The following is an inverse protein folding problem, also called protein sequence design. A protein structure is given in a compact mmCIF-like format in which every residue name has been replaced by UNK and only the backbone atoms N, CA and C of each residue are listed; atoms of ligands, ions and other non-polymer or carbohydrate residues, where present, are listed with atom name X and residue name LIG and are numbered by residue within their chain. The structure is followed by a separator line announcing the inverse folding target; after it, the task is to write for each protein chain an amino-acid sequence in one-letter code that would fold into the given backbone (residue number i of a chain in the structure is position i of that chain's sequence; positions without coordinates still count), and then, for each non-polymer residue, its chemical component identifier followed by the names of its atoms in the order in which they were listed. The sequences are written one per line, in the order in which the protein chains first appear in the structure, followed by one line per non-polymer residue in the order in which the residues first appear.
data_IF_148981447217
#
_entry.id   IF_148981447217
#
_cell.length_a   1.000
_cell.length_b   1.000
_cell.length_c   1.000
_cell.angle_alpha   90.00
_cell.angle_beta   90.00
_cell.angle_gamma   90.00
#
_symmetry.space_group_name_H-M   'P 1'
#
loop_
_entity.id
_entity.type
_entity.pdbx_description
1 polymer ?
#
# COMPACT_ATOMS: atom_id res chain seq x y z
N UNK A 1 -6.98 13.76 -13.82
CA UNK A 1 -8.48 14.12 -13.40
C UNK A 1 -8.62 13.49 -12.55
N UNK A 2 -9.70 14.41 -11.94
CA UNK A 2 -10.23 14.42 -10.33
C UNK A 2 -11.34 13.10 -10.54
N UNK A 3 -11.65 13.09 -11.31
CA UNK A 3 -12.77 12.20 -11.68
C UNK A 3 -11.85 10.54 -11.59
N UNK A 4 -10.90 10.35 -11.76
CA UNK A 4 -10.05 9.18 -12.07
C UNK A 4 -9.71 9.19 -10.77
N UNK A 5 -9.28 10.00 -9.85
CA UNK A 5 -9.18 10.11 -8.57
C UNK A 5 -9.90 9.94 -7.37
N UNK A 6 -11.49 10.22 -8.25
CA UNK A 6 -12.82 9.87 -6.76
C UNK A 6 -12.76 8.24 -7.43
N UNK A 7 -12.95 7.98 -8.77
CA UNK A 7 -13.12 6.79 -9.23
C UNK A 7 -12.01 5.62 -8.81
N UNK A 8 -12.09 5.23 -7.68
CA UNK A 8 -11.15 4.22 -6.87
C UNK A 8 -9.74 3.38 -7.78
N UNK A 9 -8.84 3.99 -7.42
CA UNK A 9 -7.54 3.25 -7.95
C UNK A 9 -7.45 1.83 -7.06
N UNK A 10 -7.91 1.05 -8.38
CA UNK A 10 -7.52 -0.53 -7.63
C UNK A 10 -7.10 -0.69 -6.69
N UNK A 11 -5.56 0.14 -7.62
CA UNK A 11 -4.26 -0.61 -6.27
C UNK A 11 -4.03 -0.06 -5.41
N UNK A 12 -4.49 1.27 -5.42
CA UNK A 12 -4.57 2.18 -4.02
C UNK A 12 -5.31 1.37 -2.75
N UNK A 13 -6.71 0.74 -3.53
CA UNK A 13 -7.67 0.18 -2.44
C UNK A 13 -6.91 -1.50 -2.41
N UNK A 14 -6.01 -2.11 -3.06
CA UNK A 14 -5.42 -3.34 -2.45
C UNK A 14 -4.37 -2.88 -1.80
N UNK A 15 -3.66 -1.90 -1.74
CA UNK A 15 -2.40 -1.43 -1.04
C UNK A 15 -3.24 -1.03 0.52
N UNK A 16 -4.01 -0.24 0.60
CA UNK A 16 -4.78 -0.65 1.46
C UNK A 16 -5.29 -1.76 2.53
N UNK A 17 -5.84 -2.38 1.76
CA UNK A 17 -6.31 -3.51 2.03
C UNK A 17 -5.05 -4.49 3.15
N UNK A 18 -4.17 -4.79 1.97
CA UNK A 18 -3.33 -5.37 2.10
C UNK A 18 -2.15 -4.45 3.40
N UNK A 19 -2.00 -3.50 3.55
CA UNK A 19 -1.13 -3.28 4.43
C UNK A 19 -1.79 -2.87 5.84
N UNK A 20 -3.36 -2.44 5.75
CA UNK A 20 -3.92 -1.90 6.59
C UNK A 20 -4.74 -3.03 7.23
N UNK A 21 -4.95 -4.17 6.79
CA UNK A 21 -5.84 -5.11 7.04
C UNK A 21 -5.78 -5.93 7.56
N UNK A 22 -4.53 -6.63 6.63
CA UNK A 22 -4.32 -8.29 6.90
C UNK A 22 -2.65 -8.25 7.93
N UNK A 23 -2.32 -8.57 8.41
CA UNK A 23 -1.33 -8.73 9.28
C UNK A 23 -0.43 -9.18 8.65
N UNK A 24 0.99 -9.03 9.09
CA UNK A 24 2.61 -9.15 8.11
C UNK A 24 2.61 -10.02 7.77
N UNK A 25 2.07 -11.06 8.31
CA UNK A 25 2.03 -12.60 8.00
C UNK A 25 1.48 -13.36 6.51
N UNK A 26 -0.36 -12.96 6.67
CA UNK A 26 -0.99 -13.15 5.93
C UNK A 26 -0.91 -12.04 4.56
N UNK A 27 0.16 -11.01 4.74
CA UNK A 27 0.67 -10.31 3.39
C UNK A 27 2.17 -10.21 2.96
N UNK A 28 2.51 -10.97 4.12
CA UNK A 28 3.76 -11.57 3.11
C UNK A 28 3.60 -12.79 2.05
N UNK A 29 2.45 -13.70 2.80
CA UNK A 29 2.73 -14.75 2.26
C UNK A 29 1.89 -14.78 0.96
N UNK A 30 1.25 -13.60 0.38
CA UNK A 30 -0.21 -13.17 -0.39
C UNK A 30 -0.04 -12.39 -1.00
N UNK A 31 0.56 -11.30 -0.93
CA UNK A 31 0.96 -10.11 -1.76
C UNK A 31 1.07 -10.54 -3.06
N UNK A 32 2.18 -11.23 -3.83
CA UNK A 32 2.74 -11.13 -4.97
C UNK A 32 2.00 -11.86 -5.94
N UNK A 33 0.90 -13.56 -5.23
CA UNK A 33 0.12 -14.00 -5.54
C UNK A 33 -1.01 -12.96 -6.28
N UNK A 34 -1.33 -11.98 -4.86
CA UNK A 34 -2.47 -11.12 -5.41
C UNK A 34 -2.31 -10.47 -6.36
N UNK A 35 -1.01 -9.60 -6.87
CA UNK A 35 -0.50 -8.81 -7.65
C UNK A 35 -0.70 -9.63 -8.87
N UNK A 36 -0.15 -11.02 -9.34
CA UNK A 36 -0.07 -11.51 -10.09
C UNK A 36 -1.45 -12.03 -10.40
N UNK A 37 -2.26 -12.21 -9.91
CA UNK A 37 -4.26 -12.31 -10.38
C UNK A 37 -4.84 -11.40 -10.70
N UNK A 38 -4.19 -10.12 -9.96
CA UNK A 38 -4.87 -8.55 -10.90
C UNK A 38 -4.15 -8.71 -12.25
N UNK A 39 -3.09 -8.57 -12.45
CA UNK A 39 -2.37 -8.50 -13.35
C UNK A 39 -3.27 -9.62 -14.43
N UNK A 40 -3.71 -11.54 -14.28
CA UNK A 40 -4.25 -11.96 -14.92
C UNK A 40 -5.43 -11.72 -15.26
N UNK A 41 -6.33 -11.34 -14.60
CA UNK A 41 -7.17 -10.57 -14.66
C UNK A 41 -7.51 -9.27 -15.35
N UNK A 42 -6.70 -8.32 -15.27
CA UNK A 42 -6.81 -7.13 -16.34
C UNK A 42 -6.46 -7.76 -17.77
N UNK A 43 -5.23 -8.61 -18.02
CA UNK A 43 -5.43 -9.77 -19.38
C UNK A 43 -6.66 -10.23 -19.77
N UNK A 44 -7.27 -10.89 -19.25
CA UNK A 44 -8.26 -11.53 -19.19
C UNK A 44 -9.67 -10.27 -19.92
N UNK A 45 -9.89 -9.27 -19.52
CA UNK A 45 -10.69 -8.17 -19.48
C UNK A 45 -10.43 -7.73 -20.56
N UNK A 46 -9.29 -8.02 -21.52
CA UNK A 46 -8.66 -7.89 -22.88
C UNK A 46 -7.46 -6.49 -22.73
N UNK A 47 -7.29 -5.77 -21.52
CA UNK A 47 -6.17 -5.09 -21.35
C UNK A 47 -4.81 -5.38 -21.89
N UNK A 48 -4.33 -4.84 -22.82
CA UNK A 48 -2.77 -4.94 -23.84
C UNK A 48 -1.90 -4.38 -23.59
N UNK A 49 -0.66 -4.73 -23.31
CA UNK A 49 0.16 -3.87 -22.70
C UNK A 49 0.41 -3.36 -21.47
N UNK A 50 0.09 -4.15 -20.93
CA UNK A 50 0.15 -4.02 -19.16
C UNK A 50 0.82 -4.83 -18.54
N UNK A 51 2.14 -4.83 -18.53
CA UNK A 51 3.15 -5.64 -17.76
C UNK A 51 3.31 -5.82 -16.24
N UNK A 52 3.41 -7.29 -15.51
CA UNK A 52 3.34 -6.93 -14.41
C UNK A 52 4.18 -6.52 -13.55
N UNK A 53 5.31 -5.79 -14.11
CA UNK A 53 6.24 -4.96 -13.43
C UNK A 53 5.64 -3.22 -13.16
N UNK A 54 4.76 -3.31 -14.15
CA UNK A 54 4.17 -1.89 -14.16
C UNK A 54 2.96 -1.98 -12.96
N UNK A 55 2.46 -2.72 -12.89
CA UNK A 55 1.28 -3.06 -11.85
C UNK A 55 2.24 -2.73 -10.53
N UNK A 56 3.28 -3.72 -10.07
CA UNK A 56 3.93 -3.67 -9.06
C UNK A 56 4.55 -2.54 -8.88
N UNK A 57 5.09 -1.56 -9.73
CA UNK A 57 5.48 -0.52 -9.49
C UNK A 57 4.34 0.62 -9.23
N UNK A 58 2.88 0.57 -9.60
CA UNK A 58 1.94 1.49 -9.30
C UNK A 58 1.67 1.00 -7.73
N UNK A 59 1.77 -0.40 -7.43
CA UNK A 59 1.54 -0.99 -6.37
C UNK A 59 2.35 -0.19 -5.17
N UNK A 60 3.21 0.01 -5.54
CA UNK A 60 4.93 0.01 -4.35
C UNK A 60 4.44 1.64 -4.05
N UNK A 61 3.84 2.59 -5.62
CA UNK A 61 4.02 3.67 -5.02
C UNK A 61 2.80 3.86 -4.24
N UNK A 62 1.89 3.11 -4.32
CA UNK A 62 0.69 3.10 -3.37
C UNK A 62 0.66 2.35 -2.18
N UNK A 63 1.36 1.54 -2.02
CA UNK A 63 1.80 1.02 -0.60
C UNK A 63 2.86 2.79 0.09
N UNK A 64 3.47 3.58 -0.65
CA UNK A 64 4.10 4.73 -0.24
C UNK A 64 3.11 5.63 0.39
N UNK A 65 2.47 5.40 -0.58
CA UNK A 65 0.97 6.76 0.41
C UNK A 65 0.38 6.56 1.11
N UNK A 66 -0.01 4.92 1.12
CA UNK A 66 -0.70 4.33 2.67
C UNK A 66 0.29 5.01 3.95
N UNK A 67 1.82 4.74 3.69
CA UNK A 67 2.58 4.89 4.59
C UNK A 67 2.72 6.45 5.05
N UNK A 68 2.88 7.05 4.29
CA UNK A 68 2.38 8.55 4.09
C UNK A 68 1.05 9.19 4.82
N UNK A 69 0.30 8.64 4.43
CA UNK A 69 -1.26 8.56 5.25
C UNK A 69 -0.86 8.93 6.97
N UNK A 70 -0.70 6.85 6.47
CA UNK A 70 -0.65 6.85 8.56
C UNK A 70 0.00 7.55 9.35
N UNK A 71 0.98 8.38 8.47
CA UNK A 71 2.05 9.07 9.54
C UNK A 71 1.69 10.08 9.57
N UNK A 72 1.11 10.92 8.62
CA UNK A 72 -0.03 12.30 8.98
C UNK A 72 -0.85 12.09 9.89
N UNK A 73 -1.45 10.88 9.83
CA UNK A 73 -2.66 10.60 10.95
C UNK A 73 -2.08 10.64 12.12
N UNK A 74 -0.95 10.02 12.36
CA UNK A 74 -0.41 9.98 13.77
C UNK A 74 0.14 10.86 14.61
N UNK A 75 0.35 11.66 13.24
CA UNK A 75 1.33 13.32 13.46
C UNK A 75 0.19 14.23 13.78
N UNK A 76 -0.77 14.50 13.25
CA UNK A 76 -1.67 15.18 13.15
C UNK A 76 -2.91 15.13 14.46
N UNK A 77 -3.02 13.31 14.43
CA UNK A 77 -4.46 13.00 15.01
C UNK A 77 -3.66 12.70 16.82
N UNK A 78 -4.11 13.67 17.74
CA UNK A 78 -3.97 12.80 19.21
C UNK A 78 -5.16 12.31 19.81
N UNK A 79 -4.71 10.67 19.56
CA UNK A 79 -5.64 9.86 20.56
C UNK A 79 -5.85 10.15 21.70
N UNK A 80 -7.25 10.56 22.28
CA UNK A 80 -7.59 10.62 23.55
C UNK A 80 -7.69 9.38 23.99
N UNK A 81 -7.18 8.05 23.16
CA UNK A 81 -7.38 6.90 24.63
C UNK A 81 -6.39 6.40 24.25
N UNK A 82 -6.23 5.51 25.13
CA UNK A 82 -5.17 4.06 24.85
C UNK A 82 -5.36 3.35 23.64
N UNK A 83 -6.56 2.91 23.56
CA UNK A 83 -6.58 2.05 22.27
C UNK A 83 -6.48 2.70 20.79
N UNK A 84 -6.99 4.39 20.56
CA UNK A 84 -6.74 4.30 19.58
C UNK A 84 -5.01 4.83 19.22
N UNK A 85 -4.92 5.18 20.43
CA UNK A 85 -3.49 5.46 20.15
C UNK A 85 -2.14 4.23 19.63
N UNK A 86 -2.82 3.11 20.32
CA UNK A 86 -2.15 1.44 19.87
C UNK A 86 -2.85 1.26 18.60
N UNK A 87 -4.29 1.40 18.20
CA UNK A 87 -4.30 1.86 16.45
C UNK A 87 -3.72 2.28 15.80
N UNK A 88 -3.06 3.27 15.93
CA UNK A 88 -2.69 4.23 15.28
C UNK A 88 -0.94 4.06 15.37
N UNK A 89 -0.74 3.12 15.86
CA UNK A 89 0.90 2.72 16.24
C UNK A 89 0.69 1.71 15.63
N UNK A 90 -0.19 0.67 15.27
CA UNK A 90 0.07 -0.27 13.97
C UNK A 90 -0.47 -0.38 13.26
N UNK A 91 -1.02 0.82 12.93
CA UNK A 91 -1.31 1.09 11.19
C UNK A 91 0.34 1.57 10.59
N UNK A 92 0.86 1.81 11.38
CA UNK A 92 1.98 3.04 11.18
C UNK A 92 3.23 1.36 10.52
N UNK A 93 3.31 0.97 12.09
CA UNK A 93 4.17 -0.37 11.84
C UNK A 93 3.61 -1.18 10.83
N UNK A 94 2.76 -2.11 10.45
CA UNK A 94 2.40 -2.79 9.42
C UNK A 94 2.89 -1.98 8.00
N UNK A 95 2.39 -0.23 7.52
CA UNK A 95 2.70 0.06 6.50
C UNK A 95 4.18 0.18 6.39
N UNK A 96 5.23 0.42 7.72
CA UNK A 96 6.69 0.36 7.19
C UNK A 96 7.13 -0.63 7.22
N UNK A 97 6.72 -1.71 8.01
CA UNK A 97 6.86 -3.15 7.26
C UNK A 97 6.90 -3.67 5.78
N UNK A 98 5.71 -3.04 5.26
CA UNK A 98 4.91 -3.22 4.24
C UNK A 98 6.43 -2.70 3.21
N UNK A 99 6.92 -1.56 3.58
CA UNK A 99 7.94 -0.58 2.69
C UNK A 99 9.22 -1.25 3.04
N UNK A 100 9.62 -1.80 4.26
CA UNK A 100 10.90 -2.65 4.09
C UNK A 100 10.75 -4.10 3.57
N UNK A 101 9.50 -4.52 3.29
CA UNK A 101 9.57 -5.66 2.99
C UNK A 101 9.43 -6.02 1.48
N UNK A 102 9.23 -5.10 0.53
CA UNK A 102 9.63 -4.75 -0.61
C UNK A 102 10.27 -3.77 -0.98
N UNK A 103 11.74 -3.43 -0.20
CA UNK A 103 12.41 -2.73 -0.55
C UNK A 103 12.45 -1.22 -1.03
N UNK A 104 11.22 -0.55 -0.71
CA UNK A 104 10.85 1.04 -1.13
C UNK A 104 11.42 1.62 -0.59
N UNK A 105 12.54 1.99 0.76
CA UNK A 105 13.05 2.82 1.31
C UNK A 105 14.34 3.74 0.00
N UNK A 106 14.32 3.25 -1.17
CA UNK A 106 15.31 4.00 -1.89
C UNK A 106 14.60 4.87 -2.44
N UNK A 107 13.21 5.15 -2.56
CA UNK A 107 12.22 5.44 -3.16
C UNK A 107 11.55 6.52 -2.35
N UNK A 108 11.86 6.91 -0.93
CA UNK A 108 11.32 8.35 -0.34
C UNK A 108 12.43 9.26 -0.16
N UNK A 109 11.95 10.30 -0.29
CA UNK A 109 12.13 11.85 -1.10
C UNK A 109 12.74 11.84 0.58
N UNK A 110 14.73 12.07 0.47
CA UNK A 110 15.33 12.45 1.55
C UNK A 110 16.04 11.15 1.83
N UNK A 111 15.37 9.97 1.78
CA UNK A 111 15.97 9.13 2.12
C UNK A 111 17.64 8.80 1.42
N UNK A 112 18.61 8.80 2.17
CA UNK A 112 20.15 8.46 2.28
C UNK A 112 20.53 7.26 1.68
N UNK A 113 20.61 7.08 -0.01
CA UNK A 113 21.18 5.66 -0.39
C UNK A 113 22.36 5.48 0.11
#
# INVERSE_FOLDING_TARGET
DWQNMMVSNPLQDLAWMTTSSWTIETRRANEASLLAEYHAALVGLGVQDIALETITERYDLAVLFVLNFHMIIAGAFVPSTERAKKMAEEGVHRAVQAVLDRGLLNLIPGSSS
#
